data_IF_849207190678
#
_entry.id   IF_849207190678
#
_cell.length_a   1.000
_cell.length_b   1.000
_cell.length_c   1.000
_cell.angle_alpha   90.00
_cell.angle_beta   90.00
_cell.angle_gamma   90.00
#
_symmetry.space_group_name_H-M   'P 1'
#
loop_
_entity.id
_entity.type
_entity.pdbx_description
1 polymer ?
#
# COMPACT_ATOMS: atom_id res chain seq x y z
N UNK A 1 -40.88 -1.11 6.75
CA UNK A 1 -39.04 -1.75 5.70
C UNK A 1 -39.23 0.25 6.38
N UNK A 2 -37.51 0.72 6.91
CA UNK A 2 -37.63 1.71 6.40
C UNK A 2 -36.75 2.43 5.78
N UNK A 3 -36.81 3.31 5.23
CA UNK A 3 -36.60 4.14 3.95
C UNK A 3 -35.94 4.99 3.67
N UNK A 4 -34.85 5.70 4.87
CA UNK A 4 -33.68 5.94 4.81
C UNK A 4 -33.01 6.04 6.28
N UNK A 5 -31.40 6.42 5.52
CA UNK A 5 -30.72 6.60 6.40
C UNK A 5 -29.85 5.73 7.43
N UNK A 6 -28.39 5.95 7.52
CA UNK A 6 -27.17 5.67 8.23
C UNK A 6 -26.90 6.50 8.90
N UNK A 7 -26.74 7.30 9.87
CA UNK A 7 -25.62 8.16 10.47
C UNK A 7 -25.06 7.36 11.70
N UNK A 8 -23.85 7.77 12.36
CA UNK A 8 -23.15 6.91 13.65
C UNK A 8 -21.65 7.11 12.94
N UNK A 9 -20.82 6.92 14.32
CA UNK A 9 -20.86 7.33 15.54
C UNK A 9 -20.08 8.24 16.55
N UNK A 10 -20.91 9.46 16.58
CA UNK A 10 -20.82 10.34 17.56
C UNK A 10 -21.28 12.04 17.63
N UNK A 11 -22.29 12.12 16.48
CA UNK A 11 -22.71 13.48 15.94
C UNK A 11 -23.04 14.75 17.17
N UNK A 12 -22.97 15.90 16.61
CA UNK A 12 -24.12 16.74 16.23
C UNK A 12 -24.02 17.36 15.29
N UNK A 13 -24.43 17.06 14.16
CA UNK A 13 -25.15 17.76 12.59
C UNK A 13 -26.34 18.24 13.11
N UNK A 14 -26.61 20.00 13.10
CA UNK A 14 -27.90 20.41 13.52
C UNK A 14 -27.92 21.48 11.58
N UNK A 15 -29.51 21.02 11.59
CA UNK A 15 -29.44 21.64 10.17
C UNK A 15 -29.07 21.61 8.89
N UNK A 16 -28.24 20.53 8.79
CA UNK A 16 -27.95 20.02 7.47
C UNK A 16 -27.95 18.86 6.83
N UNK A 17 -27.18 18.30 5.52
CA UNK A 17 -26.81 17.41 5.00
C UNK A 17 -25.86 16.98 5.31
N UNK A 18 -25.54 16.13 5.46
CA UNK A 18 -24.16 15.50 5.99
C UNK A 18 -23.24 15.52 4.73
N UNK A 19 -22.08 15.47 4.84
CA UNK A 19 -20.82 15.77 3.95
C UNK A 19 -20.67 14.42 3.43
N UNK A 20 -20.84 14.61 2.37
CA UNK A 20 -20.82 13.15 1.56
C UNK A 20 -18.95 13.05 0.67
N UNK A 21 -18.28 14.11 1.24
CA UNK A 21 -16.56 14.12 1.09
C UNK A 21 -16.24 12.92 1.40
N UNK A 22 -15.58 12.27 0.78
CA UNK A 22 -14.63 10.78 0.57
C UNK A 22 -13.13 11.23 0.46
N UNK A 23 -12.32 11.03 1.28
CA UNK A 23 -11.06 11.07 1.45
C UNK A 23 -10.25 10.07 1.56
N UNK A 24 -9.31 9.04 0.83
CA UNK A 24 -8.54 7.98 1.10
C UNK A 24 -7.23 7.94 1.00
N UNK A 25 -6.52 7.48 2.25
CA UNK A 25 -5.17 7.83 2.65
C UNK A 25 -4.71 6.55 2.07
N UNK A 26 -3.52 6.53 1.29
CA UNK A 26 -2.79 5.09 1.48
C UNK A 26 -1.10 5.52 2.64
N UNK A 27 -1.53 4.51 3.25
CA UNK A 27 0.00 4.75 4.44
C UNK A 27 0.68 3.28 3.99
N UNK A 28 1.85 3.27 4.30
CA UNK A 28 3.12 2.01 4.23
C UNK A 28 3.54 2.28 4.97
N UNK A 29 4.61 1.06 5.40
CA UNK A 29 5.73 0.92 6.47
C UNK A 29 6.15 -0.03 5.88
N UNK A 30 7.67 -0.06 6.50
CA UNK A 30 7.95 -2.00 6.93
C UNK A 30 7.76 -2.08 8.17
N UNK A 31 7.53 -3.53 8.44
CA UNK A 31 7.21 -4.31 9.52
C UNK A 31 7.66 -3.66 10.79
N UNK A 32 8.86 -3.15 11.62
CA UNK A 32 9.03 -2.74 12.23
C UNK A 32 8.49 -1.07 12.53
N UNK A 33 8.17 -0.56 11.16
CA UNK A 33 7.37 0.74 11.30
C UNK A 33 8.75 2.10 10.96
N UNK A 34 9.72 1.58 10.98
CA UNK A 34 11.08 2.60 11.07
C UNK A 34 11.04 3.21 9.17
N UNK A 35 10.55 2.54 8.41
CA UNK A 35 10.91 3.23 7.08
C UNK A 35 9.34 3.41 6.69
N UNK A 36 9.29 4.51 6.23
CA UNK A 36 7.74 5.42 6.00
C UNK A 36 7.53 5.29 4.99
N UNK A 37 6.79 5.26 3.75
CA UNK A 37 6.47 5.66 2.63
C UNK A 37 5.95 6.83 2.47
N UNK A 38 5.73 7.98 1.91
CA UNK A 38 5.27 9.21 1.48
C UNK A 38 3.39 8.91 1.78
N UNK A 39 3.15 9.75 2.79
CA UNK A 39 1.32 9.61 2.59
C UNK A 39 0.82 10.03 0.95
N UNK A 40 0.22 9.17 0.53
CA UNK A 40 -0.62 9.37 -0.67
C UNK A 40 -2.22 9.97 -0.50
N UNK A 41 -2.53 10.56 -1.00
CA UNK A 41 -3.74 11.23 -0.67
C UNK A 41 -4.90 11.41 -1.99
N UNK A 42 -6.15 10.74 -1.41
CA UNK A 42 -6.82 11.08 -2.76
C UNK A 42 -8.28 11.36 -2.65
N UNK A 43 -8.40 12.40 -3.10
CA UNK A 43 -9.91 13.38 -3.51
C UNK A 43 -10.80 13.01 -4.75
N UNK A 44 -11.72 14.07 -4.30
CA UNK A 44 -12.58 13.80 -5.17
C UNK A 44 -12.15 15.34 -6.87
N UNK A 45 -12.22 16.04 -5.90
CA UNK A 45 -11.93 17.27 -6.38
C UNK A 45 -10.05 17.39 -7.12
N UNK A 46 -9.54 17.39 -8.33
CA UNK A 46 -8.51 17.71 -8.79
C UNK A 46 -7.67 19.01 -7.78
N UNK A 47 -8.32 19.95 -7.56
CA UNK A 47 -8.05 21.13 -6.94
C UNK A 47 -8.89 21.23 -5.69
N UNK A 48 -9.01 21.02 -4.60
CA UNK A 48 -9.44 20.69 -3.47
C UNK A 48 -9.64 22.37 -2.51
N UNK A 49 -10.48 23.26 -2.53
CA UNK A 49 -10.60 24.49 -2.21
C UNK A 49 -9.99 24.85 -0.85
N UNK A 50 -9.95 23.55 -0.15
CA UNK A 50 -9.11 23.81 1.60
C UNK A 50 -7.71 23.44 1.10
N UNK A 51 -7.31 23.17 0.31
CA UNK A 51 -5.98 23.24 -0.62
C UNK A 51 -5.59 24.42 -1.32
N UNK A 52 -6.16 25.30 -1.14
CA UNK A 52 -5.98 26.78 -2.04
C UNK A 52 -4.77 27.53 -1.05
N UNK A 53 -3.75 28.15 -1.54
CA UNK A 53 -2.50 28.40 -0.71
C UNK A 53 -1.45 27.46 0.04
N UNK A 54 -2.07 26.03 0.08
CA UNK A 54 -1.48 25.52 1.34
C UNK A 54 -0.43 24.51 0.41
N UNK A 55 0.90 24.82 1.14
CA UNK A 55 1.82 23.73 0.55
C UNK A 55 1.79 22.41 1.60
N UNK A 56 1.42 21.27 0.77
CA UNK A 56 1.36 19.92 1.58
C UNK A 56 2.31 19.26 1.44
N UNK A 57 3.10 18.44 2.29
CA UNK A 57 4.31 17.21 2.19
C UNK A 57 3.76 16.31 1.80
N UNK A 58 2.42 15.94 1.57
CA UNK A 58 1.34 14.60 0.78
C UNK A 58 1.46 14.44 -0.60
N UNK A 59 1.40 13.51 -1.46
CA UNK A 59 1.29 13.73 -2.31
C UNK A 59 -0.50 13.56 -2.71
N UNK A 60 -0.59 14.02 -3.71
CA UNK A 60 -2.61 13.99 -3.78
C UNK A 60 -2.71 13.46 -5.48
N UNK A 61 -3.72 13.20 -5.63
CA UNK A 61 -4.65 12.47 -6.66
C UNK A 61 -5.84 12.68 -6.54
N UNK A 62 -6.50 12.72 -7.45
CA UNK A 62 -7.84 13.07 -7.43
C UNK A 62 -8.68 12.10 -8.24
N UNK A 63 -9.66 11.41 -7.66
CA UNK A 63 -10.54 10.53 -8.68
C UNK A 63 -12.16 10.85 -7.58
N UNK A 64 -13.25 11.07 -9.03
CA UNK A 64 -13.92 11.11 -9.02
C UNK A 64 -14.97 9.80 -8.01
N UNK A 65 -15.25 9.38 -7.71
CA UNK A 65 -15.06 8.45 -6.19
C UNK A 65 -14.39 8.49 -5.28
N UNK A 66 -12.87 9.18 -5.24
CA UNK A 66 -12.14 9.26 -4.13
C UNK A 66 -11.85 7.61 -3.61
N UNK A 67 -11.58 6.97 -4.88
CA UNK A 67 -11.31 5.50 -4.43
C UNK A 67 -10.17 5.47 -5.02
N UNK A 68 -9.16 3.93 -4.49
CA UNK A 68 -7.94 3.77 -4.82
C UNK A 68 -8.26 2.46 -6.19
N UNK A 69 -7.60 2.80 -7.33
CA UNK A 69 -7.61 2.53 -8.67
C UNK A 69 -6.53 1.84 -8.79
N UNK A 70 -6.12 0.65 -9.39
CA UNK A 70 -4.80 -0.24 -9.96
C UNK A 70 -3.53 0.89 -10.32
N UNK A 71 -4.32 1.88 -11.28
CA UNK A 71 -3.40 3.10 -11.57
C UNK A 71 -3.27 4.15 -10.75
N UNK A 72 -3.89 4.24 -9.54
CA UNK A 72 -3.59 4.94 -7.83
C UNK A 72 -2.52 4.58 -7.35
N UNK A 73 -2.93 2.55 -6.97
CA UNK A 73 -2.05 1.78 -6.41
C UNK A 73 -0.39 2.28 -7.23
N UNK A 74 -0.45 2.25 -8.31
CA UNK A 74 1.04 1.83 -9.42
C UNK A 74 1.60 3.47 -8.69
N UNK A 75 0.83 4.43 -9.02
CA UNK A 75 1.94 6.05 -8.98
C UNK A 75 2.38 6.28 -7.33
N UNK A 76 1.37 5.39 -6.12
CA UNK A 76 1.69 5.31 -5.19
C UNK A 76 2.97 4.46 -4.78
N UNK A 77 3.11 3.03 -5.37
CA UNK A 77 4.41 2.27 -5.11
C UNK A 77 5.70 3.03 -6.22
N UNK A 78 5.52 3.92 -7.14
CA UNK A 78 6.80 4.36 -7.70
C UNK A 78 7.69 4.74 -6.46
N UNK A 79 7.18 5.47 -5.61
CA UNK A 79 8.18 5.56 -4.43
C UNK A 79 8.90 4.11 -3.48
N UNK A 80 8.34 3.07 -4.08
CA UNK A 80 9.23 2.04 -3.46
C UNK A 80 10.19 1.52 -3.93
N UNK A 81 11.21 1.51 -3.32
CA UNK A 81 12.62 0.53 -4.07
C UNK A 81 13.27 -0.66 -4.44
N UNK A 82 13.64 -1.05 -4.45
CA UNK A 82 14.34 -2.64 -3.86
C UNK A 82 14.87 -2.76 -2.93
N UNK A 83 15.60 -1.74 -2.77
CA UNK A 83 16.43 -1.00 -1.39
C UNK A 83 15.52 -1.42 -0.06
N UNK A 84 13.99 -0.48 -0.40
CA UNK A 84 13.13 -0.68 0.93
C UNK A 84 12.41 -1.45 0.89
N UNK A 85 11.80 -2.64 -0.05
CA UNK A 85 11.65 -4.10 -0.02
C UNK A 85 12.30 -4.90 0.88
N UNK A 86 13.74 -4.81 0.88
CA UNK A 86 14.83 -5.54 1.14
C UNK A 86 15.42 -5.27 2.36
N UNK A 87 14.84 -3.83 2.82
CA UNK A 87 14.93 -3.51 4.14
C UNK A 87 13.29 -3.85 5.25
N UNK A 88 12.69 -3.64 4.22
CA UNK A 88 11.42 -4.56 5.41
C UNK A 88 11.43 -6.08 4.92
N UNK A 89 11.86 -6.84 4.48
CA UNK A 89 12.04 -7.90 4.87
C UNK A 89 13.07 -8.43 5.87
N UNK A 90 14.24 -7.17 5.76
CA UNK A 90 15.72 -7.77 6.73
C UNK A 90 14.44 -7.09 8.32
N UNK A 91 13.98 -6.13 8.36
CA UNK A 91 13.33 -6.16 9.59
C UNK A 91 12.16 -6.79 9.94
N UNK A 92 11.49 -7.60 9.24
CA UNK A 92 10.52 -8.57 9.48
C UNK A 92 11.16 -10.22 9.81
N UNK A 93 12.71 -10.34 9.98
CA UNK A 93 13.42 -11.32 10.09
C UNK A 93 13.79 -12.09 8.88
N UNK A 94 13.09 -11.51 7.92
CA UNK A 94 13.51 -12.67 6.10
C UNK A 94 15.54 -11.64 6.41
N UNK A 95 16.03 -12.88 6.23
CA UNK A 95 17.42 -12.26 5.66
C UNK A 95 17.94 -13.24 4.40
N UNK A 96 17.75 -12.89 3.71
CA UNK A 96 18.67 -13.96 2.87
C UNK A 96 19.50 -13.93 2.97
N UNK A 97 20.92 -14.97 3.81
CA UNK A 97 21.83 -15.92 3.81
C UNK A 97 22.17 -16.44 2.33
N UNK A 98 23.11 -16.20 2.08
CA UNK A 98 23.86 -16.53 1.57
C UNK A 98 23.57 -17.91 1.44
N UNK A 99 22.81 -18.97 0.03
CA UNK A 99 22.69 -20.16 0.19
C UNK A 99 24.01 -20.65 -0.08
N UNK A 100 24.61 -21.42 0.33
CA UNK A 100 25.51 -22.74 0.11
C UNK A 100 24.52 -23.38 -0.82
N UNK A 101 25.91 -23.48 -2.05
CA UNK A 101 25.74 -24.45 -3.56
C UNK A 101 25.40 -25.71 -2.98
N UNK A 102 24.18 -26.46 -3.32
CA UNK A 102 24.09 -28.08 -3.24
C UNK A 102 24.68 -28.07 -4.44
N UNK A 103 26.05 -29.07 -4.54
CA UNK A 103 26.48 -29.45 -5.40
C UNK A 103 26.02 -30.17 -5.95
N UNK A 104 24.70 -31.00 -7.23
CA UNK A 104 24.29 -32.28 -7.36
C UNK A 104 25.68 -33.60 -7.73
N UNK A 105 25.74 -33.84 -6.75
CA UNK A 105 26.35 -35.46 -7.19
C UNK A 105 25.52 -36.29 -8.26
N UNK A 106 26.25 -36.24 -9.33
CA UNK A 106 26.54 -37.40 -10.37
C UNK A 106 26.64 -38.69 -10.21
N UNK A 107 25.45 -39.08 -9.81
CA UNK A 107 25.61 -40.93 -9.52
C UNK A 107 26.09 -41.57 -10.82
N UNK A 108 27.29 -41.77 -11.33
CA UNK A 108 27.22 -42.50 -12.60
C UNK A 108 26.70 -44.04 -12.07
N UNK A 109 25.86 -44.08 -12.81
CA UNK A 109 24.92 -45.67 -13.49
C UNK A 109 25.94 -46.39 -13.90
N UNK A 110 26.95 -47.08 -12.89
CA UNK A 110 27.78 -48.42 -13.54
C UNK A 110 27.22 -49.17 -13.52
N UNK A 111 26.23 -50.28 -14.47
CA UNK A 111 26.55 -51.66 -14.65
C UNK A 111 25.99 -52.55 -13.58
N UNK A 112 24.93 -52.85 -13.72
CA UNK A 112 25.02 -55.01 -13.36
C UNK A 112 23.93 -55.20 -14.39
N UNK A 113 23.92 -55.91 -15.40
CA UNK A 113 23.99 -57.05 -16.50
C UNK A 113 23.22 -58.13 -15.21
N UNK A 114 22.53 -58.66 -15.98
CA UNK A 114 22.40 -60.29 -15.92
C UNK A 114 21.48 -60.96 -14.60
N UNK A 115 20.32 -61.40 -14.89
CA UNK A 115 19.80 -62.26 -14.59
C UNK A 115 18.10 -62.45 -14.88
#
# INVERSE_FOLDING_TARGET
MPNKTLAFKGERCAGGKKSKERVTVLIGSNASGTEKLSLFVIGKSAKPRCFKNAKLPVKYEANKKAWMTVIILRKAWDDVTPTTISNCFRKAGFTFGNQEEVQAEEVEDADLQEY
#
